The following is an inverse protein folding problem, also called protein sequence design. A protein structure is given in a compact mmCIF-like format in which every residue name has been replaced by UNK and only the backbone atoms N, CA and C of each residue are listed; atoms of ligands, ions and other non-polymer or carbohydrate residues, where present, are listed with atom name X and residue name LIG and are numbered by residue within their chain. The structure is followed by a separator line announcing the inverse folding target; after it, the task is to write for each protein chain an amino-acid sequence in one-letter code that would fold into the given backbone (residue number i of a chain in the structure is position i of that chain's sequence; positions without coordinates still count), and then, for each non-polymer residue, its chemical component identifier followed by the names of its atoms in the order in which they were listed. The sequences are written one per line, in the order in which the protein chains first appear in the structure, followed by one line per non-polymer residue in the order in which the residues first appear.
data_IF_728119698290
#
_entry.id   IF_728119698290
#
_cell.length_a   1.000
_cell.length_b   1.000
_cell.length_c   1.000
_cell.angle_alpha   90.00
_cell.angle_beta   90.00
_cell.angle_gamma   90.00
#
_symmetry.space_group_name_H-M   'P 1'
#
loop_
_entity.id
_entity.type
_entity.pdbx_description
1 polymer ?
#
# COMPACT_ATOMS: atom_id res chain seq x y z
N UNK A 1 33.93 46.52 29.76
CA UNK A 1 33.56 45.71 28.01
C UNK A 1 33.23 46.65 27.26
N UNK A 2 34.15 46.97 26.17
CA UNK A 2 34.05 47.86 24.90
C UNK A 2 32.78 47.42 24.18
N UNK A 3 31.58 48.39 24.18
CA UNK A 3 30.68 48.25 22.95
C UNK A 3 30.58 47.71 22.06
N UNK A 4 31.94 47.56 21.54
CA UNK A 4 32.17 47.06 20.29
C UNK A 4 32.44 45.42 20.23
N UNK A 5 32.90 44.88 21.36
CA UNK A 5 33.34 43.92 22.02
C UNK A 5 31.72 43.17 21.83
N UNK A 6 30.39 43.73 22.51
CA UNK A 6 28.76 43.42 22.55
C UNK A 6 28.61 43.27 21.08
N UNK A 7 28.62 43.82 20.36
CA UNK A 7 28.02 43.55 18.92
C UNK A 7 29.01 42.94 18.63
N UNK A 8 30.00 42.14 18.49
CA UNK A 8 30.66 40.92 17.80
C UNK A 8 30.40 39.81 18.36
N UNK A 9 29.84 40.06 19.81
CA UNK A 9 29.30 38.94 20.19
C UNK A 9 27.92 38.28 19.77
N UNK A 10 27.48 39.26 19.90
CA UNK A 10 25.94 39.36 19.22
C UNK A 10 25.62 38.67 17.71
N UNK A 11 26.44 39.31 16.78
CA UNK A 11 26.36 38.86 15.62
C UNK A 11 26.62 37.56 15.78
N UNK A 12 28.13 36.68 16.59
CA UNK A 12 28.40 35.65 16.23
C UNK A 12 27.08 33.76 16.77
N UNK A 13 26.60 34.88 18.02
CA UNK A 13 25.16 34.31 18.41
C UNK A 13 24.47 33.78 17.53
N UNK A 14 24.04 34.77 16.58
CA UNK A 14 23.16 35.19 15.78
C UNK A 14 23.02 34.13 14.87
N UNK A 15 24.54 34.33 14.10
CA UNK A 15 24.98 32.91 13.42
C UNK A 15 24.74 31.72 13.91
N UNK A 16 25.39 31.31 14.79
CA UNK A 16 25.38 30.25 15.46
C UNK A 16 23.68 29.50 15.36
N UNK A 17 22.63 30.36 16.04
CA UNK A 17 21.21 30.46 16.23
C UNK A 17 20.74 30.09 14.61
N UNK A 18 21.31 30.84 13.97
CA UNK A 18 20.57 31.20 12.43
C UNK A 18 21.29 29.30 11.74
N UNK A 19 21.70 28.47 12.37
CA UNK A 19 22.41 27.73 11.61
C UNK A 19 22.03 26.27 12.84
N UNK A 20 22.05 26.14 14.03
CA UNK A 20 21.61 25.61 14.82
C UNK A 20 20.10 25.31 14.51
N UNK A 21 19.25 26.31 14.73
CA UNK A 21 17.79 26.11 14.48
C UNK A 21 17.18 26.35 13.11
N UNK A 22 18.10 26.21 11.88
CA UNK A 22 17.52 26.05 10.54
C UNK A 22 16.70 25.34 10.39
N UNK A 23 15.56 25.48 10.37
CA UNK A 23 14.45 24.46 9.95
C UNK A 23 15.21 23.49 8.80
N UNK A 24 15.19 21.89 8.62
CA UNK A 24 15.59 21.11 7.82
C UNK A 24 14.86 21.42 6.16
N UNK A 25 15.50 21.77 5.53
CA UNK A 25 15.17 22.05 4.31
C UNK A 25 13.98 21.32 4.20
N UNK A 26 12.74 21.20 3.90
CA UNK A 26 11.07 20.61 3.21
C UNK A 26 12.02 20.26 1.93
N UNK A 27 12.23 18.56 1.78
CA UNK A 27 12.14 18.35 0.60
C UNK A 27 11.43 18.40 -0.19
N UNK A 28 12.16 18.82 -0.94
CA UNK A 28 11.51 19.52 -2.52
C UNK A 28 10.99 18.51 -3.20
N UNK A 29 9.25 18.76 -3.47
CA UNK A 29 8.82 17.60 -4.53
C UNK A 29 9.62 16.83 -5.30
N UNK A 30 9.61 16.05 -5.87
CA UNK A 30 10.89 15.75 -7.36
C UNK A 30 9.64 16.49 -8.34
N UNK A 31 10.86 16.79 -8.53
CA UNK A 31 10.18 17.62 -10.37
C UNK A 31 9.53 16.14 -10.91
N UNK A 32 8.34 16.10 -11.65
CA UNK A 32 7.69 14.93 -12.36
C UNK A 32 8.65 15.01 -13.38
N UNK A 33 9.01 13.31 -13.84
CA UNK A 33 10.21 13.12 -14.89
C UNK A 33 9.15 12.33 -15.44
N UNK A 34 9.22 12.37 -16.51
CA UNK A 34 8.40 12.23 -17.88
C UNK A 34 8.23 10.78 -17.98
N UNK A 35 6.73 10.41 -17.91
CA UNK A 35 5.91 9.38 -17.18
C UNK A 35 4.80 9.58 -16.63
N UNK A 36 3.93 8.98 -15.74
CA UNK A 36 2.78 9.81 -15.18
C UNK A 36 3.03 10.48 -14.02
N UNK A 37 4.39 10.70 -13.94
CA UNK A 37 4.82 11.41 -12.86
C UNK A 37 5.19 11.27 -11.50
N UNK A 38 5.54 9.55 -11.59
CA UNK A 38 5.85 9.23 -10.02
C UNK A 38 7.15 8.10 -10.53
N UNK A 39 8.06 8.36 -11.39
CA UNK A 39 9.37 7.92 -11.58
C UNK A 39 9.47 6.86 -12.57
N UNK A 40 10.88 7.15 -13.18
CA UNK A 40 11.05 6.25 -14.19
C UNK A 40 10.64 4.80 -13.96
N UNK A 41 10.41 4.11 -13.23
CA UNK A 41 9.61 2.96 -12.79
C UNK A 41 8.13 2.50 -12.50
N UNK A 42 7.98 3.89 -12.41
CA UNK A 42 6.31 3.25 -12.84
C UNK A 42 5.67 2.56 -13.96
N UNK A 43 6.21 2.58 -14.76
CA UNK A 43 5.44 1.38 -15.84
C UNK A 43 5.94 -0.14 -15.43
N UNK A 44 6.47 -0.19 -15.35
CA UNK A 44 6.79 -2.11 -14.30
C UNK A 44 5.66 -2.14 -12.92
N UNK A 45 5.56 -0.70 -12.13
CA UNK A 45 4.54 -1.05 -11.01
C UNK A 45 3.26 -1.38 -12.00
N UNK A 46 2.81 -0.57 -12.85
CA UNK A 46 1.40 -0.51 -13.73
C UNK A 46 1.24 -2.13 -14.21
N UNK A 47 2.34 -2.55 -14.77
CA UNK A 47 2.45 -4.11 -15.44
C UNK A 47 2.37 -4.86 -14.28
N UNK A 48 3.34 -4.45 -12.78
CA UNK A 48 2.92 -5.52 -11.89
C UNK A 48 1.78 -5.56 -11.08
N UNK A 49 0.90 -4.53 -11.15
CA UNK A 49 -0.66 -4.59 -10.92
C UNK A 49 -1.34 -5.82 -11.52
N UNK A 50 -1.19 -5.67 -12.87
CA UNK A 50 -1.88 -6.42 -13.59
C UNK A 50 -1.63 -7.88 -13.62
N UNK A 51 -0.36 -7.87 -13.69
CA UNK A 51 -0.13 -9.68 -12.93
C UNK A 51 -0.40 -10.12 -11.92
N UNK A 52 -0.99 -8.98 -10.96
CA UNK A 52 -0.78 -9.52 -9.53
C UNK A 52 -2.56 -9.45 -9.53
N UNK A 53 -3.69 -8.60 -10.32
CA UNK A 53 -4.71 -9.05 -10.43
C UNK A 53 -5.26 -10.66 -11.48
N UNK A 54 -4.10 -10.75 -12.31
CA UNK A 54 -4.48 -11.97 -13.08
C UNK A 54 -4.30 -13.07 -12.13
N UNK A 55 -3.09 -13.31 -11.17
CA UNK A 55 -2.43 -14.19 -10.04
C UNK A 55 -3.93 -14.41 -9.08
N UNK A 56 -4.14 -13.53 -8.87
CA UNK A 56 -5.10 -13.34 -7.81
C UNK A 56 -6.56 -14.01 -8.28
N UNK A 57 -7.34 -13.61 -9.19
CA UNK A 57 -8.14 -13.73 -10.08
C UNK A 57 -8.26 -15.44 -10.02
N UNK A 58 -6.81 -16.18 -10.84
CA UNK A 58 -6.61 -17.56 -11.29
C UNK A 58 -6.95 -17.97 -9.68
N UNK A 59 -6.25 -17.46 -8.62
CA UNK A 59 -6.31 -17.89 -7.19
C UNK A 59 -8.41 -18.49 -7.00
N UNK A 60 -8.47 -17.13 -6.94
CA UNK A 60 -10.06 -16.68 -6.62
C UNK A 60 -10.98 -17.67 -7.27
N UNK A 61 -10.80 -18.39 -8.87
CA UNK A 61 -11.92 -18.94 -9.87
C UNK A 61 -11.44 -20.39 -9.59
N UNK A 62 -10.40 -20.95 -8.88
CA UNK A 62 -9.98 -22.35 -8.78
C UNK A 62 -11.38 -22.39 -8.04
N UNK A 63 -11.76 -24.44 -8.55
CA UNK A 63 -12.67 -24.95 -7.91
C UNK A 63 -12.77 -24.78 -6.05
N UNK A 64 -13.75 -24.87 -5.82
CA UNK A 64 -13.73 -24.65 -4.06
C UNK A 64 -13.22 -25.63 -3.45
N UNK A 65 -12.89 -26.90 -3.48
CA UNK A 65 -12.68 -28.31 -2.69
C UNK A 65 -10.92 -28.00 -3.55
N UNK A 66 -10.37 -27.65 -4.28
CA UNK A 66 -8.93 -26.94 -4.23
C UNK A 66 -8.56 -25.82 -3.40
N UNK A 67 -9.39 -25.13 -3.02
CA UNK A 67 -8.91 -23.72 -2.26
C UNK A 67 -8.32 -24.13 -0.74
N UNK A 68 -9.11 -25.27 -0.24
CA UNK A 68 -8.64 -25.89 1.35
C UNK A 68 -8.00 -27.48 1.53
N UNK A 69 -7.45 -27.52 0.38
CA UNK A 69 -5.94 -28.55 0.56
C UNK A 69 -5.00 -28.35 -0.12
N UNK A 70 -3.27 -29.00 0.93
CA UNK A 70 -2.29 -28.28 -0.22
C UNK A 70 -1.87 -27.53 -0.51
N UNK A 71 -1.25 -27.94 -1.85
CA UNK A 71 -0.58 -26.74 -2.70
C UNK A 71 -1.91 -25.94 -3.11
N UNK A 72 -2.85 -26.16 -3.40
CA UNK A 72 -4.00 -25.20 -3.87
C UNK A 72 -4.25 -24.25 -2.71
N UNK A 73 -4.54 -24.28 -1.34
CA UNK A 73 -4.94 -23.84 -0.47
C UNK A 73 -3.70 -22.78 -0.19
N UNK A 74 -2.08 -23.33 -0.14
CA UNK A 74 -0.98 -22.16 -0.83
C UNK A 74 -1.24 -21.32 -1.07
N UNK A 75 -1.54 -21.64 -2.72
CA UNK A 75 -1.68 -20.51 -3.61
C UNK A 75 -2.83 -19.86 -3.67
N UNK A 76 -4.12 -20.44 -3.30
CA UNK A 76 -4.98 -19.31 -2.88
C UNK A 76 -4.63 -18.34 -1.73
N UNK A 77 -4.11 -18.86 -0.30
CA UNK A 77 -3.82 -17.82 0.38
C UNK A 77 -2.70 -16.97 0.26
N UNK A 78 -1.41 -17.18 -0.60
CA UNK A 78 -0.45 -16.99 -1.20
C UNK A 78 -0.62 -15.87 -2.04
N UNK A 79 -1.53 -16.02 -3.13
CA UNK A 79 -2.25 -14.90 -3.98
C UNK A 79 -2.86 -13.88 -3.31
N UNK A 80 -3.96 -14.32 -2.73
CA UNK A 80 -4.79 -13.39 -1.97
C UNK A 80 -3.55 -12.24 -1.24
N UNK A 81 -2.72 -12.89 -0.44
CA UNK A 81 -1.47 -12.62 0.38
C UNK A 81 -1.48 -11.28 -0.05
N UNK A 82 -0.73 -11.70 -1.38
CA UNK A 82 0.12 -10.95 -1.77
C UNK A 82 -0.75 -9.48 -2.72
N UNK A 83 -1.72 -10.15 -3.64
CA UNK A 83 -2.28 -9.13 -3.69
C UNK A 83 -2.96 -7.84 -3.17
N UNK A 84 -3.24 -8.10 -1.72
CA UNK A 84 -3.59 -7.10 -1.00
C UNK A 84 -2.42 -6.17 -0.29
N UNK A 85 -1.01 -7.03 0.10
CA UNK A 85 -0.28 -6.44 0.32
C UNK A 85 0.53 -5.54 -0.01
N UNK A 86 0.56 -6.06 -1.60
CA UNK A 86 1.11 -4.67 -2.53
C UNK A 86 0.49 -3.58 -2.79
N UNK A 87 -1.44 -3.93 -2.82
CA UNK A 87 -2.37 -2.66 -2.40
C UNK A 87 -1.98 -1.80 -1.46
N UNK A 88 -2.32 -2.64 -0.31
CA UNK A 88 -2.44 -1.50 0.86
C UNK A 88 -0.80 -0.94 0.95
N UNK A 89 0.04 -1.68 1.04
CA UNK A 89 1.24 -0.89 0.51
C UNK A 89 1.51 0.16 -0.56
N UNK A 90 1.27 -0.14 -1.30
CA UNK A 90 0.87 1.44 -2.39
C UNK A 90 0.23 2.08 -1.75
N UNK A 91 -0.84 2.04 -1.95
CA UNK A 91 -1.90 3.00 -1.38
C UNK A 91 -1.55 3.76 0.19
N UNK A 92 -0.45 3.16 0.88
CA UNK A 92 0.62 4.01 2.29
C UNK A 92 1.55 4.84 1.58
N UNK A 93 2.27 4.06 0.24
CA UNK A 93 3.83 4.75 0.10
C UNK A 93 3.45 6.08 -1.21
N UNK A 94 2.48 6.02 -1.96
CA UNK A 94 2.50 6.90 -3.00
C UNK A 94 1.88 7.90 -2.00
N UNK A 95 0.96 8.01 -1.12
CA UNK A 95 1.04 9.76 -0.50
C UNK A 95 2.08 10.18 0.37
N UNK A 96 2.78 8.82 0.96
CA UNK A 96 4.12 9.41 1.51
C UNK A 96 4.61 9.87 0.57
N UNK A 97 5.29 9.96 -0.40
CA UNK A 97 6.70 10.49 -1.58
C UNK A 97 6.00 11.14 -2.27
N UNK A 98 4.66 11.65 -2.33
CA UNK A 98 4.69 12.05 -3.50
C UNK A 98 3.16 13.01 -3.20
N UNK A 99 2.46 13.12 -2.04
CA UNK A 99 1.55 13.67 -1.41
C UNK A 99 -0.03 13.29 -2.01
N UNK A 100 -1.07 14.08 -1.80
CA UNK A 100 -2.19 13.93 -2.57
C UNK A 100 -2.20 13.80 -4.09
N UNK A 101 -1.37 14.33 -4.52
CA UNK A 101 -1.50 13.79 -6.60
C UNK A 101 -1.16 12.44 -6.37
N UNK A 102 0.02 11.93 -5.63
CA UNK A 102 0.08 10.05 -5.38
C UNK A 102 -0.71 9.45 -4.88
N UNK A 103 -1.71 10.05 -3.87
CA UNK A 103 -2.69 9.31 -3.31
C UNK A 103 -3.81 9.02 -4.41
N UNK A 104 -4.25 10.43 -5.12
CA UNK A 104 -5.31 10.34 -6.49
C UNK A 104 -5.18 9.36 -7.05
N UNK A 105 -3.97 9.38 -7.79
CA UNK A 105 -3.26 8.26 -8.88
C UNK A 105 -3.28 7.10 -8.76
N UNK A 106 -2.84 6.70 -7.28
CA UNK A 106 -2.35 4.98 -6.37
C UNK A 106 -4.12 4.45 -6.27
N UNK A 107 -4.96 5.30 -5.92
CA UNK A 107 -6.32 5.11 -5.86
C UNK A 107 -6.84 5.22 -6.91
N UNK A 108 -6.66 5.96 -8.10
CA UNK A 108 -7.52 5.26 -9.43
C UNK A 108 -7.03 4.03 -10.14
N UNK A 109 -5.19 3.97 -10.04
CA UNK A 109 -4.86 2.53 -10.45
C UNK A 109 -5.04 1.58 -9.23
N UNK A 110 -6.19 1.37 -8.60
CA UNK A 110 -6.18 0.29 -7.36
C UNK A 110 -8.09 0.31 -7.24
N UNK A 111 -8.65 1.39 -8.44
CA UNK A 111 -10.12 0.94 -8.51
C UNK A 111 -10.34 0.44 -10.09
N UNK A 112 -10.39 -0.89 -10.68
CA UNK A 112 -10.03 -1.10 -11.90
C UNK A 112 -11.47 -2.21 -12.00
N UNK A 113 -11.95 -2.39 -12.64
CA UNK A 113 -13.48 -3.59 -12.53
C UNK A 113 -12.71 -4.43 -12.46
N UNK A 114 -11.50 -4.88 -12.32
CA UNK A 114 -10.61 -6.27 -11.68
C UNK A 114 -10.17 -5.87 -10.41
N UNK A 115 -10.35 -4.96 -9.87
CA UNK A 115 -10.44 -4.89 -8.33
C UNK A 115 -11.37 -5.19 -8.02
N UNK A 116 -12.63 -4.35 -8.40
CA UNK A 116 -14.09 -5.00 -7.70
C UNK A 116 -14.17 -6.22 -7.68
N UNK A 117 -14.09 -6.80 -8.44
CA UNK A 117 -14.77 -8.12 -9.11
C UNK A 117 -13.36 -9.06 -7.71
N UNK A 118 -12.39 -9.08 -7.59
CA UNK A 118 -11.39 -9.16 -6.70
C UNK A 118 -11.89 -9.43 -5.13
N UNK A 119 -12.50 -8.11 -4.90
CA UNK A 119 -12.95 -7.98 -3.47
C UNK A 119 -14.73 -8.35 -3.37
N UNK A 120 -15.17 -8.48 -4.61
CA UNK A 120 -16.54 -9.67 -4.36
C UNK A 120 -16.06 -10.99 -4.25
N UNK A 121 -15.35 -11.56 -4.94
CA UNK A 121 -14.72 -12.62 -4.79
C UNK A 121 -14.09 -13.14 -3.42
N UNK A 122 -13.69 -11.93 -3.01
CA UNK A 122 -12.77 -12.26 -1.58
C UNK A 122 -14.18 -12.28 -0.03
N UNK A 123 -14.90 -11.16 -0.77
CA UNK A 123 -15.72 -11.68 0.43
C UNK A 123 -16.84 -12.28 0.21
N UNK A 124 -17.40 -13.47 -0.59
CA UNK A 124 -17.52 -14.59 -1.32
C UNK A 124 -16.69 -15.64 -0.63
N UNK A 125 -15.22 -15.77 -0.85
CA UNK A 125 -14.54 -16.98 -0.11
C UNK A 125 -14.58 -16.67 1.25
N UNK A 126 -14.47 -15.65 1.95
CA UNK A 126 -14.79 -15.30 3.48
C UNK A 126 -15.68 -15.76 3.84
N UNK A 127 -16.98 -15.33 3.39
CA UNK A 127 -18.64 -15.30 4.04
C UNK A 127 -18.38 -17.28 3.61
N UNK A 128 -17.92 -17.59 2.36
CA UNK A 128 -18.12 -19.58 2.96
C UNK A 128 -17.04 -19.77 3.74
N UNK A 129 -16.19 -19.41 4.53
CA UNK A 129 -15.27 -19.62 5.55
C UNK A 129 -13.58 -20.21 4.17
N UNK A 130 -13.28 -19.70 3.24
CA UNK A 130 -12.05 -20.38 2.40
C UNK A 130 -10.97 -19.75 3.05
N UNK A 131 -11.14 -18.96 3.75
CA UNK A 131 -10.13 -18.62 4.54
C UNK A 131 -10.36 -17.63 6.06
N UNK A 132 -9.65 -17.44 6.80
CA UNK A 132 -9.48 -16.83 8.18
C UNK A 132 -8.52 -15.08 8.00
N UNK A 133 -8.84 -13.76 8.44
CA UNK A 133 -7.60 -13.09 8.43
C UNK A 133 -6.81 -13.65 9.09
N UNK A 134 -6.80 -14.46 9.62
CA UNK A 134 -5.67 -15.17 10.43
C UNK A 134 -4.62 -15.50 9.74
N UNK A 135 -5.24 -16.02 8.17
CA UNK A 135 -4.52 -16.61 7.38
C UNK A 135 -3.32 -15.47 6.59
N UNK A 136 -4.12 -14.81 6.38
CA UNK A 136 -3.28 -13.56 5.97
C UNK A 136 -1.83 -12.71 6.71
N UNK A 137 -1.12 -12.58 6.28
CA UNK A 137 -0.23 -10.99 6.73
C UNK A 137 -0.19 -9.52 7.36
N UNK A 138 -0.12 -9.54 8.23
CA UNK A 138 -0.30 -8.13 8.68
C UNK A 138 -0.86 -7.14 7.45
N UNK A 139 0.02 -6.78 6.67
CA UNK A 139 -0.16 -5.66 5.87
C UNK A 139 -1.56 -6.19 4.67
N UNK A 140 -1.43 -7.16 4.20
CA UNK A 140 -2.87 -7.79 3.41
C UNK A 140 -4.26 -7.45 4.26
N UNK A 141 -3.89 -8.05 5.95
CA UNK A 141 -5.25 -8.27 6.35
C UNK A 141 -5.26 -6.92 7.03
N UNK A 142 -5.29 -5.84 7.15
CA UNK A 142 -5.32 -4.55 7.19
C UNK A 142 -6.65 -4.00 6.21
N UNK A 143 -5.97 -4.74 5.30
CA UNK A 143 -7.06 -3.79 4.01
C UNK A 143 -8.27 -4.74 3.70
N UNK A 144 -7.97 -6.33 4.04
CA UNK A 144 -8.98 -7.34 3.67
C UNK A 144 -10.02 -6.77 4.50
N UNK A 145 -9.74 -6.54 6.33
CA UNK A 145 -10.44 -6.56 7.25
C UNK A 145 -11.54 -4.96 6.98
N UNK A 146 -11.13 -4.53 5.83
CA UNK A 146 -12.05 -3.30 5.38
C UNK A 146 -13.00 -3.88 4.18
N UNK A 147 -12.74 -4.36 3.54
CA UNK A 147 -13.56 -5.87 2.34
C UNK A 147 -14.37 -6.11 2.57
N UNK A 148 -13.72 -7.22 4.19
CA UNK A 148 -14.46 -8.29 4.49
C UNK A 148 -15.72 -7.92 5.63
N UNK A 149 -15.55 -6.32 6.17
CA UNK A 149 -15.92 -6.03 7.21
C UNK A 149 -17.86 -6.25 7.80
N UNK A 150 -18.42 -6.21 6.83
CA UNK A 150 -19.95 -6.72 6.81
C UNK A 150 -20.40 -7.57 6.46
N UNK A 151 -19.38 -8.81 5.86
CA UNK A 151 -19.27 -10.01 5.72
C UNK A 151 -19.27 -11.02 7.25
N UNK A 152 -20.18 -12.11 6.73
CA UNK A 152 -20.39 -12.99 7.95
C UNK A 152 -19.64 -14.21 7.91
N UNK A 153 -19.25 -14.80 8.81
CA UNK A 153 -19.16 -16.65 8.21
C UNK A 153 -20.38 -17.12 8.25
N UNK A 154 -20.83 -17.74 6.83
CA UNK A 154 -22.31 -18.87 7.03
C UNK A 154 -21.90 -20.25 6.63
N UNK A 155 -20.60 -20.66 5.97
CA UNK A 155 -20.21 -22.18 5.70
C UNK A 155 -18.83 -22.55 6.60
N UNK A 156 -18.92 -23.87 7.00
CA UNK A 156 -18.08 -24.10 7.49
C UNK A 156 -16.95 -24.22 6.90
N UNK A 157 -16.07 -23.59 7.71
CA UNK A 157 -14.23 -23.39 6.77
C UNK A 157 -13.44 -24.54 6.33
N UNK A 158 -12.66 -24.87 5.49
CA UNK A 158 -11.51 -25.24 5.02
C UNK A 158 -11.31 -26.42 6.66
N UNK A 159 -11.71 -27.30 6.49
CA UNK A 159 -11.51 -28.04 7.66
C UNK A 159 -10.66 -28.43 8.43
#
# INVERSE_FOLDING_TARGET
MSRIWIIVWAIVIWQIAAWAFAPEPKARPAAPIDGPGYGTSEKYSVDGRAIKRESVIAALERPYGARCTGEGRKQFIGGLDSYYYHRQNQMERYPETFGQPGADYIAKQWSTGEDRRIERLTQEAYAQGYFTLSDLGSVARKMVENVVKNERVTAKACG
#
